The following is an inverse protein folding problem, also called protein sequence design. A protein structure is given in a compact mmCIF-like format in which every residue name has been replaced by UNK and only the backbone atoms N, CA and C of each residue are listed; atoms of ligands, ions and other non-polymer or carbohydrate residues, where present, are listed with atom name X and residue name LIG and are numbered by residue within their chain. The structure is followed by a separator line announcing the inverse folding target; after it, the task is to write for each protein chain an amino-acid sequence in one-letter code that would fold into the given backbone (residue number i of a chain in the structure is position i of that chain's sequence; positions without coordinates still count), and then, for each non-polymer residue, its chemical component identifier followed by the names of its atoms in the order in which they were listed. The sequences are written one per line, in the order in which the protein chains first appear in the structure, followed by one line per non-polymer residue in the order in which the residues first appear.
data_IF_710726174659
#
_entry.id   IF_710726174659
#
_cell.length_a   1.000
_cell.length_b   1.000
_cell.length_c   1.000
_cell.angle_alpha   90.00
_cell.angle_beta   90.00
_cell.angle_gamma   90.00
#
_symmetry.space_group_name_H-M   'P 1'
#
loop_
_entity.id
_entity.type
_entity.pdbx_description
1 polymer ?
#
# COMPACT_ATOMS: atom_id res chain seq x y z
N UNK A 1 -28.16 -16.53 -10.12
CA UNK A 1 -27.65 -16.92 -10.67
C UNK A 1 -26.53 -17.06 -9.75
N UNK A 2 -25.63 -18.20 -9.98
CA UNK A 2 -25.06 -18.74 -8.78
C UNK A 2 -23.13 -17.88 -9.14
N UNK A 3 -23.55 -16.97 -8.24
CA UNK A 3 -21.76 -16.68 -8.09
C UNK A 3 -20.87 -17.40 -7.66
N UNK A 4 -19.38 -17.54 -8.38
CA UNK A 4 -18.20 -17.87 -7.93
C UNK A 4 -17.77 -17.34 -6.33
N UNK A 5 -17.62 -18.41 -5.61
CA UNK A 5 -16.82 -18.14 -4.18
C UNK A 5 -15.33 -17.94 -4.45
N UNK A 6 -14.98 -17.53 -3.10
CA UNK A 6 -13.29 -16.83 -3.31
C UNK A 6 -12.61 -18.53 -3.73
N UNK A 7 -12.82 -19.68 -3.11
CA UNK A 7 -12.15 -20.58 -3.45
C UNK A 7 -11.81 -21.15 -5.12
N UNK A 8 -13.22 -20.72 -5.78
CA UNK A 8 -13.52 -20.77 -7.53
C UNK A 8 -12.72 -19.86 -8.19
N UNK A 9 -12.87 -18.44 -7.55
CA UNK A 9 -12.10 -17.15 -8.12
C UNK A 9 -10.83 -17.59 -7.76
N UNK A 10 -10.09 -17.82 -6.55
CA UNK A 10 -8.83 -18.88 -6.52
C UNK A 10 -8.35 -19.37 -7.39
N UNK A 11 -9.09 -20.49 -7.73
CA UNK A 11 -8.87 -21.55 -8.33
C UNK A 11 -8.84 -21.12 -9.61
N UNK A 12 -9.19 -20.37 -10.63
CA UNK A 12 -9.67 -19.67 -11.82
C UNK A 12 -8.53 -18.69 -11.82
N UNK A 13 -8.30 -18.24 -11.32
CA UNK A 13 -6.93 -16.99 -11.73
C UNK A 13 -5.61 -17.36 -11.03
N UNK A 14 -5.51 -18.44 -10.66
CA UNK A 14 -4.55 -18.88 -9.70
C UNK A 14 -3.93 -17.73 -8.78
N UNK A 15 -4.90 -17.22 -8.00
CA UNK A 15 -4.78 -16.36 -6.90
C UNK A 15 -4.97 -16.93 -5.19
N UNK A 16 -4.35 -16.15 -4.68
CA UNK A 16 -4.40 -17.17 -3.09
C UNK A 16 -5.58 -16.83 -2.80
N UNK A 17 -6.88 -17.45 -1.90
CA UNK A 17 -7.96 -16.60 -1.45
C UNK A 17 -7.88 -15.28 -0.47
N UNK A 18 -6.86 -15.61 -0.16
CA UNK A 18 -6.65 -13.82 0.69
C UNK A 18 -6.45 -12.75 -0.61
N UNK A 19 -6.09 -12.62 -1.02
CA UNK A 19 -5.28 -11.59 -2.57
C UNK A 19 -7.05 -11.31 -3.25
N UNK A 20 -7.66 -12.22 -3.25
CA UNK A 20 -8.88 -11.86 -3.73
C UNK A 20 -9.77 -11.53 -2.80
N UNK A 21 -9.92 -11.84 -1.20
CA UNK A 21 -10.67 -10.96 -0.33
C UNK A 21 -9.81 -9.33 -0.53
N UNK A 22 -8.98 -9.77 -0.55
CA UNK A 22 -8.03 -8.36 -0.36
C UNK A 22 -8.80 -7.18 -1.16
N UNK A 23 -9.33 -7.44 -2.33
CA UNK A 23 -9.86 -6.87 -3.89
C UNK A 23 -11.24 -6.50 -2.85
N UNK A 24 -12.03 -7.31 -1.84
CA UNK A 24 -13.17 -6.95 -1.51
C UNK A 24 -12.91 -5.98 -0.30
N UNK A 25 -12.07 -6.00 0.11
CA UNK A 25 -11.94 -5.21 1.24
C UNK A 25 -11.60 -3.55 0.84
N UNK A 26 -10.70 -3.59 -0.37
CA UNK A 26 -10.41 -2.72 -1.11
C UNK A 26 -11.40 -1.68 -1.66
N UNK A 27 -12.99 -2.67 -1.67
CA UNK A 27 -13.75 -2.05 -2.14
C UNK A 27 -13.65 -1.71 -4.11
N UNK A 28 -12.71 -2.72 -4.49
CA UNK A 28 -12.81 -2.74 -6.09
C UNK A 28 -13.73 -3.42 -6.51
N UNK A 29 -14.19 -4.65 -6.12
CA UNK A 29 -15.20 -5.58 -6.23
C UNK A 29 -16.28 -5.74 -5.40
N UNK A 30 -17.46 -5.66 -5.43
CA UNK A 30 -18.57 -5.74 -4.06
C UNK A 30 -19.12 -7.19 -4.67
N UNK A 31 -18.77 -8.75 -4.30
CA UNK A 31 -19.50 -9.53 -4.55
C UNK A 31 -20.33 -9.71 -3.56
N UNK A 32 -21.78 -10.63 -4.25
CA UNK A 32 -22.71 -10.64 -3.56
C UNK A 32 -22.56 -11.44 -2.14
N UNK A 33 -23.62 -11.83 -1.34
CA UNK A 33 -23.56 -12.76 -0.16
C UNK A 33 -24.61 -14.03 -0.19
N UNK A 34 -23.43 -15.35 -0.44
CA UNK A 34 -24.61 -16.43 -0.28
C UNK A 34 -25.39 -16.72 1.09
N UNK A 35 -26.06 -17.77 1.34
CA UNK A 35 -26.53 -18.39 2.01
C UNK A 35 -26.06 -18.35 3.72
N UNK A 36 -24.64 -19.06 3.11
CA UNK A 36 -23.81 -19.28 4.85
C UNK A 36 -22.96 -18.04 4.64
N UNK A 37 -23.61 -16.51 4.27
CA UNK A 37 -22.37 -15.76 4.73
C UNK A 37 -21.32 -15.54 3.89
N UNK A 38 -20.86 -16.93 2.55
CA UNK A 38 -19.58 -16.51 1.93
C UNK A 38 -19.85 -15.78 0.54
N UNK A 39 -18.44 -15.13 -0.08
CA UNK A 39 -18.55 -14.19 -0.85
C UNK A 39 -18.79 -14.70 -2.33
N UNK A 40 -19.83 -14.39 -2.99
CA UNK A 40 -20.43 -14.72 -4.37
C UNK A 40 -19.73 -14.40 -5.61
N UNK A 41 -19.06 -14.28 -5.89
CA UNK A 41 -18.35 -13.32 -7.24
C UNK A 41 -19.17 -13.52 -8.08
N UNK A 42 -19.83 -12.28 -9.02
CA UNK A 42 -19.85 -12.54 -10.05
C UNK A 42 -19.07 -12.24 -11.41
N UNK A 43 -19.81 -12.81 -12.39
CA UNK A 43 -18.61 -12.84 -13.59
C UNK A 43 -17.93 -11.81 -13.74
N UNK A 44 -18.22 -10.40 -13.41
CA UNK A 44 -17.92 -8.97 -14.07
C UNK A 44 -16.48 -8.74 -12.32
N UNK A 45 -16.85 -9.25 -11.55
CA UNK A 45 -15.93 -9.17 -10.54
C UNK A 45 -14.86 -10.43 -10.84
N UNK A 46 -14.70 -11.63 -11.20
CA UNK A 46 -14.08 -12.18 -11.65
C UNK A 46 -13.20 -11.69 -12.64
N UNK A 47 -13.85 -11.16 -13.80
CA UNK A 47 -12.91 -10.23 -15.03
C UNK A 47 -12.12 -9.17 -14.28
N UNK A 48 -12.51 -9.01 -13.36
CA UNK A 48 -11.68 -7.46 -12.75
C UNK A 48 -10.52 -7.92 -11.74
N UNK A 49 -10.99 -8.91 -11.04
CA UNK A 49 -9.95 -9.68 -10.18
C UNK A 49 -8.91 -10.42 -11.36
N UNK A 50 -9.58 -10.32 -12.48
CA UNK A 50 -8.45 -11.46 -13.98
C UNK A 50 -7.45 -10.28 -14.01
N UNK A 51 -7.99 -8.87 -14.13
CA UNK A 51 -7.17 -7.56 -14.77
C UNK A 51 -6.59 -7.09 -13.57
N UNK A 52 -6.98 -7.20 -12.16
CA UNK A 52 -6.15 -7.05 -11.44
C UNK A 52 -5.11 -7.97 -10.77
N UNK A 53 -4.71 -8.77 -11.40
CA UNK A 53 -3.71 -10.05 -11.10
C UNK A 53 -2.68 -9.81 -12.13
N UNK A 54 -3.10 -9.38 -13.70
CA UNK A 54 -2.85 -9.01 -14.67
C UNK A 54 -1.94 -7.60 -14.78
N UNK A 55 -2.07 -7.18 -13.49
CA UNK A 55 -1.15 -5.65 -13.24
C UNK A 55 -0.20 -5.66 -12.70
N UNK A 56 -0.75 -6.50 -11.11
CA UNK A 56 0.20 -6.92 -10.28
C UNK A 56 1.89 -8.37 -11.17
N UNK A 57 1.13 -8.79 -11.57
CA UNK A 57 2.08 -9.75 -12.94
C UNK A 57 2.81 -8.60 -13.65
N UNK A 58 2.65 -7.80 -13.68
CA UNK A 58 3.61 -7.05 -14.86
C UNK A 58 4.10 -5.96 -13.92
N UNK A 59 4.41 -6.29 -12.68
CA UNK A 59 5.25 -5.16 -11.96
C UNK A 59 4.84 -3.70 -11.07
N UNK A 60 3.22 -3.85 -11.68
CA UNK A 60 2.42 -2.51 -10.89
C UNK A 60 2.48 -2.67 -9.48
N UNK A 61 2.69 -1.78 -9.01
CA UNK A 61 2.44 -1.51 -7.51
C UNK A 61 0.95 -1.88 -6.73
N UNK A 62 0.50 -2.49 -5.91
CA UNK A 62 -0.77 -2.44 -5.39
C UNK A 62 -1.14 -1.71 -5.51
N UNK A 63 -1.07 -0.35 -4.84
CA UNK A 63 -1.13 0.98 -4.63
C UNK A 63 -1.65 1.44 -6.28
N UNK A 64 -0.73 1.21 -6.99
CA UNK A 64 -1.96 1.78 -8.87
C UNK A 64 -2.37 1.12 -9.07
N UNK A 65 -2.12 -0.39 -9.26
CA UNK A 65 -3.21 -1.58 -9.56
C UNK A 65 -4.58 -0.84 -9.30
N UNK A 66 -4.79 -0.55 -8.14
CA UNK A 66 -5.82 -0.25 -7.13
C UNK A 66 -6.69 0.85 -7.49
N UNK A 67 -5.93 1.76 -7.85
CA UNK A 67 -6.11 3.52 -8.47
C UNK A 67 -6.69 3.01 -10.28
N UNK A 68 -5.97 1.83 -10.77
CA UNK A 68 -6.23 1.90 -12.09
C UNK A 68 -7.84 1.31 -12.09
N UNK A 69 -7.91 0.28 -11.55
CA UNK A 69 -8.98 -0.72 -11.04
C UNK A 69 -10.03 0.33 -11.06
N UNK A 70 -10.12 1.32 -10.06
CA UNK A 70 -11.12 2.30 -9.47
C UNK A 70 -11.22 3.23 -10.49
N UNK A 71 -10.51 3.45 -11.35
CA UNK A 71 -10.99 3.98 -12.80
C UNK A 71 -11.51 3.93 -13.82
N UNK A 72 -11.25 2.47 -13.89
CA UNK A 72 -11.69 1.84 -15.05
C UNK A 72 -13.26 1.62 -14.66
N UNK A 73 -13.48 1.30 -12.95
CA UNK A 73 -14.96 1.15 -12.85
C UNK A 73 -15.63 2.24 -12.94
N UNK A 74 -15.04 4.01 -13.13
CA UNK A 74 -15.63 4.91 -12.96
C UNK A 74 -16.32 5.28 -14.23
N UNK A 75 -14.79 5.04 -15.33
CA UNK A 75 -14.83 5.12 -16.75
C UNK A 75 -15.73 4.46 -17.38
N UNK A 76 -16.82 3.48 -17.09
CA UNK A 76 -17.26 2.33 -17.53
C UNK A 76 -18.94 2.19 -17.15
N UNK A 77 -19.57 2.86 -17.31
CA UNK A 77 -20.84 2.80 -16.47
C UNK A 77 -21.87 2.61 -17.48
N UNK A 78 -22.72 1.01 -17.23
CA UNK A 78 -23.74 0.39 -18.02
C UNK A 78 -22.72 -0.84 -19.03
N UNK A 79 -23.27 -1.73 -18.91
CA UNK A 79 -23.35 -2.94 -19.44
C UNK A 79 -22.20 -3.52 -20.59
N UNK A 80 -21.23 -2.97 -20.74
CA UNK A 80 -19.86 -3.62 -20.97
C UNK A 80 -19.22 -4.43 -20.42
N UNK A 81 -19.00 -5.73 -20.33
CA UNK A 81 -18.42 -6.55 -20.06
C UNK A 81 -16.82 -6.22 -20.16
N UNK A 82 -16.25 -5.86 -18.64
CA UNK A 82 -14.73 -5.71 -18.96
C UNK A 82 -13.82 -6.86 -19.85
N UNK A 83 -14.16 -8.08 -20.10
CA UNK A 83 -13.62 -9.03 -20.90
C UNK A 83 -13.45 -8.90 -22.64
N UNK A 84 -13.80 -7.82 -22.42
CA UNK A 84 -13.43 -7.30 -24.31
C UNK A 84 -12.21 -6.34 -23.86
N UNK A 85 -11.68 -6.25 -22.43
CA UNK A 85 -10.63 -4.95 -22.50
C UNK A 85 -9.12 -6.03 -22.53
N UNK A 86 -8.27 -5.72 -23.20
CA UNK A 86 -6.88 -6.11 -23.58
C UNK A 86 -6.27 -4.96 -22.93
N UNK A 87 -5.51 -5.61 -21.91
CA UNK A 87 -3.84 -4.84 -21.84
C UNK A 87 -2.98 -4.54 -21.93
N UNK A 88 -2.31 -3.86 -22.67
CA UNK A 88 -0.74 -3.60 -23.41
C UNK A 88 -0.13 -2.88 -22.12
N UNK A 89 1.11 -3.46 -22.26
CA UNK A 89 2.21 -2.57 -21.36
C UNK A 89 3.14 -1.98 -22.49
N UNK A 90 3.13 -0.63 -22.33
CA UNK A 90 3.76 0.09 -23.17
C UNK A 90 5.30 1.40 -22.44
N UNK A 91 6.30 0.70 -21.76
CA UNK A 91 6.76 1.28 -21.27
C UNK A 91 6.21 1.49 -19.75
N UNK A 92 5.99 2.40 -19.16
CA UNK A 92 5.48 2.34 -17.85
C UNK A 92 4.08 3.18 -18.11
N UNK A 93 3.20 2.85 -19.19
CA UNK A 93 2.31 3.23 -19.02
C UNK A 93 1.59 1.98 -19.36
N UNK A 94 -0.10 1.99 -19.24
CA UNK A 94 -0.88 0.84 -19.35
C UNK A 94 -1.38 1.25 -20.62
N UNK A 95 -1.64 0.56 -21.66
CA UNK A 95 -2.63 0.77 -22.92
C UNK A 95 -4.02 -0.11 -22.39
N UNK A 96 -5.27 0.19 -22.68
CA UNK A 96 -6.34 -0.32 -22.75
C UNK A 96 -7.25 -0.22 -24.05
N UNK A 97 -7.22 -1.93 -24.48
CA UNK A 97 -7.45 -2.38 -26.15
C UNK A 97 -9.07 -2.42 -25.80
N UNK A 98 -9.88 -1.80 -26.56
CA UNK A 98 -11.67 -2.34 -26.62
C UNK A 98 -11.51 -2.07 -28.13
N UNK A 99 -12.00 -3.05 -28.73
CA UNK A 99 -12.70 -2.83 -30.73
C UNK A 99 -12.16 -2.07 -31.09
N UNK A 100 -10.82 -2.15 -31.60
CA UNK A 100 -9.57 -1.65 -32.26
C UNK A 100 -9.58 0.07 -31.54
N UNK A 101 -9.69 -0.01 -30.38
CA UNK A 101 -8.92 1.86 -29.62
C UNK A 101 -8.18 1.29 -28.63
N UNK A 102 -7.25 2.24 -28.42
CA UNK A 102 -6.06 2.49 -27.51
C UNK A 102 -6.22 3.71 -26.71
N UNK A 103 -6.15 3.26 -25.36
CA UNK A 103 -5.76 4.25 -24.42
C UNK A 103 -5.10 4.03 -23.11
N UNK A 104 -4.77 5.19 -23.19
CA UNK A 104 -3.71 4.93 -21.51
C UNK A 104 -5.22 4.77 -20.27
N UNK A 105 -4.78 4.13 -19.63
CA UNK A 105 -5.56 3.55 -18.50
C UNK A 105 -4.94 4.75 -17.43
N UNK A 106 -4.31 5.43 -17.09
CA UNK A 106 -3.89 6.39 -16.17
C UNK A 106 -4.51 7.72 -16.43
N UNK A 107 -4.55 7.76 -17.59
CA UNK A 107 -4.49 9.70 -18.15
C UNK A 107 -5.75 9.60 -19.28
N UNK A 108 -6.04 8.45 -19.61
CA UNK A 108 -7.78 8.51 -20.56
C UNK A 108 -7.22 9.13 -22.07
N UNK A 109 -5.91 9.50 -22.10
CA UNK A 109 -5.60 9.92 -23.02
C UNK A 109 -5.08 8.66 -24.12
N UNK A 110 -5.70 8.66 -26.06
CA UNK A 110 -5.74 8.11 -26.59
C UNK A 110 -4.41 8.30 -27.02
N UNK A 111 -3.62 7.30 -27.64
CA UNK A 111 -1.93 7.12 -27.82
C UNK A 111 -1.73 7.81 -29.25
N UNK A 112 -1.22 8.84 -29.90
CA UNK A 112 -0.96 9.10 -31.46
C UNK A 112 -0.65 7.64 -32.40
N UNK A 113 -1.42 7.85 -33.41
CA UNK A 113 -1.31 5.99 -34.54
C UNK A 113 0.28 5.56 -34.44
N UNK A 114 1.27 6.72 -34.33
CA UNK A 114 2.79 6.35 -34.87
C UNK A 114 3.33 5.56 -33.57
N UNK A 115 2.70 6.04 -32.26
CA UNK A 115 3.10 5.62 -31.31
C UNK A 115 2.72 4.31 -30.61
N UNK A 116 1.31 3.95 -30.96
CA UNK A 116 0.69 2.63 -30.68
C UNK A 116 1.54 1.17 -31.00
N UNK A 117 1.70 0.40 -29.89
CA UNK A 117 2.58 -0.71 -30.13
C UNK A 117 1.57 -1.71 -31.20
N UNK A 118 1.94 -1.92 -32.47
CA UNK A 118 1.51 -2.54 -33.44
C UNK A 118 1.78 -4.04 -33.24
N UNK A 119 0.80 -4.87 -32.72
CA UNK A 119 1.09 -6.49 -32.62
C UNK A 119 1.61 -7.19 -33.55
N UNK A 120 3.16 -7.16 -33.47
CA UNK A 120 3.73 -8.50 -34.22
C UNK A 120 3.08 -9.60 -33.29
N UNK A 121 2.67 -10.95 -34.25
CA UNK A 121 1.96 -11.76 -33.87
C UNK A 121 0.10 -11.78 -33.36
N UNK A 122 -0.29 -12.80 -34.35
CA UNK A 122 -1.67 -12.92 -34.63
C UNK A 122 -2.20 -14.17 -33.58
N UNK A 123 -3.22 -13.57 -33.73
CA UNK A 123 -4.10 -14.66 -32.82
C UNK A 123 -3.93 -16.11 -32.39
N UNK A 124 -3.44 -16.73 -31.82
CA UNK A 124 -3.27 -18.32 -31.79
C UNK A 124 -2.81 -19.01 -30.28
N UNK A 125 -2.33 -18.14 -29.54
CA UNK A 125 -1.67 -18.88 -28.58
C UNK A 125 -1.99 -18.42 -27.25
N UNK A 126 -3.41 -18.41 -26.65
CA UNK A 126 -4.01 -18.06 -25.25
C UNK A 126 -4.64 -20.24 -25.30
N UNK A 127 -4.23 -20.95 -26.00
CA UNK A 127 -4.76 -22.23 -24.90
C UNK A 127 -3.64 -23.00 -25.03
N UNK A 128 -3.14 -23.38 -23.60
CA UNK A 128 -2.20 -24.62 -23.52
C UNK A 128 -1.03 -23.83 -23.35
N UNK A 129 -0.46 -23.82 -22.06
CA UNK A 129 0.98 -24.22 -20.65
C UNK A 129 1.38 -22.40 -20.93
N UNK A 130 1.07 -22.28 -19.75
CA UNK A 130 2.11 -21.71 -19.02
C UNK A 130 3.18 -20.55 -19.76
N UNK A 131 2.35 -18.85 -19.69
CA UNK A 131 3.88 -17.64 -19.44
C UNK A 131 4.35 -18.01 -17.86
N UNK A 132 5.52 -18.69 -18.40
CA UNK A 132 6.68 -19.15 -17.56
C UNK A 132 7.61 -18.25 -16.81
N UNK A 133 6.89 -17.49 -16.07
CA UNK A 133 7.81 -16.58 -15.76
C UNK A 133 8.68 -17.13 -14.56
N UNK A 134 9.88 -17.57 -14.79
CA UNK A 134 10.65 -18.41 -13.63
C UNK A 134 10.86 -17.33 -12.24
N UNK A 135 9.81 -17.28 -11.53
CA UNK A 135 10.29 -16.70 -10.45
C UNK A 135 11.07 -17.93 -9.67
N UNK A 136 12.72 -17.97 -9.59
CA UNK A 136 12.73 -18.58 -8.87
C UNK A 136 12.17 -18.51 -7.37
N UNK A 137 11.39 -20.01 -7.08
CA UNK A 137 10.88 -20.83 -5.76
C UNK A 137 10.53 -19.43 -5.10
N UNK A 138 9.43 -19.48 -4.80
CA UNK A 138 8.17 -19.47 -3.86
C UNK A 138 8.36 -18.41 -2.70
N UNK A 139 9.24 -17.15 -2.62
CA UNK A 139 9.03 -16.24 -1.82
C UNK A 139 7.91 -14.74 -2.22
N UNK A 140 7.91 -14.41 -0.98
CA UNK A 140 6.70 -13.27 -1.34
C UNK A 140 7.77 -11.99 -1.24
N UNK A 141 7.22 -10.80 -2.52
CA UNK A 141 7.99 -9.45 -2.43
C UNK A 141 7.80 -8.70 -1.12
N UNK A 142 8.84 -7.97 -1.20
CA UNK A 142 8.58 -6.71 0.31
C UNK A 142 7.26 -6.48 0.22
N UNK A 143 6.69 -5.84 -0.88
CA UNK A 143 5.12 -5.04 -0.17
C UNK A 143 4.33 -6.37 -0.27
N UNK A 144 4.74 -7.34 -0.54
CA UNK A 144 3.24 -8.46 -0.21
C UNK A 144 3.91 -8.54 1.21
N UNK A 145 5.37 -8.79 1.71
CA UNK A 145 5.17 -9.06 3.19
C UNK A 145 4.76 -7.72 4.00
N UNK A 146 5.34 -6.55 3.20
CA UNK A 146 4.48 -5.47 4.17
C UNK A 146 3.21 -5.25 4.54
N UNK A 147 2.23 -5.58 3.39
CA UNK A 147 0.60 -5.99 3.48
C UNK A 147 0.39 -6.77 4.40
N UNK A 148 1.14 -7.79 4.60
CA UNK A 148 0.68 -9.09 4.90
C UNK A 148 1.21 -8.79 6.89
N UNK A 149 2.21 -7.76 7.23
CA UNK A 149 1.97 -6.95 8.43
C UNK A 149 1.12 -6.37 8.72
N UNK A 150 0.75 -5.00 7.68
CA UNK A 150 -0.62 -4.82 8.52
C UNK A 150 -1.83 -5.42 8.53
N UNK A 151 -2.07 -6.22 7.60
CA UNK A 151 -3.08 -7.42 8.43
C UNK A 151 -3.46 -7.98 9.63
N UNK A 152 -2.17 -8.52 10.15
CA UNK A 152 -1.52 -8.97 10.92
C UNK A 152 -1.27 -7.89 12.06
N UNK A 153 -1.72 -6.66 12.08
CA UNK A 153 -1.44 -5.59 13.33
C UNK A 153 -3.26 -6.29 13.67
N UNK A 154 -4.03 -6.31 12.46
CA UNK A 154 -5.19 -5.98 12.92
C UNK A 154 -6.00 -7.05 13.57
N UNK A 155 -4.63 -8.39 13.44
CA UNK A 155 -5.92 -9.67 13.74
C UNK A 155 -5.24 -10.36 14.49
N UNK A 156 -3.98 -10.25 14.56
CA UNK A 156 -2.65 -11.20 14.88
C UNK A 156 -1.25 -10.79 15.55
N UNK A 157 -1.16 -9.62 15.65
CA UNK A 157 -0.22 -8.47 16.02
C UNK A 157 1.03 -8.99 16.38
N UNK A 158 1.17 -9.80 17.47
CA UNK A 158 2.58 -10.53 17.80
C UNK A 158 3.08 -11.54 16.52
N UNK A 159 2.72 -12.04 14.78
CA UNK A 159 2.72 -12.26 14.40
C UNK A 159 3.50 -11.11 13.27
N UNK A 160 3.30 -9.75 13.35
CA UNK A 160 2.93 -8.72 12.32
C UNK A 160 4.58 -8.37 12.60
N UNK A 161 5.49 -8.37 13.24
CA UNK A 161 7.00 -8.82 13.64
C UNK A 161 7.64 -9.33 12.22
N UNK A 162 7.59 -10.70 12.23
CA UNK A 162 8.22 -11.80 11.08
C UNK A 162 7.56 -10.79 9.78
N UNK A 163 6.64 -11.11 9.57
CA UNK A 163 5.86 -10.38 8.05
C UNK A 163 7.10 -8.82 7.86
N UNK A 164 7.18 -8.03 8.60
CA UNK A 164 8.06 -6.63 8.22
C UNK A 164 9.20 -7.04 8.34
N UNK A 165 9.80 -8.35 8.75
CA UNK A 165 11.18 -8.92 8.87
C UNK A 165 11.45 -9.19 7.50
N UNK A 166 10.51 -10.48 7.28
CA UNK A 166 10.71 -10.61 5.33
C UNK A 166 10.26 -9.45 4.93
N UNK A 167 9.59 -8.71 5.11
CA UNK A 167 10.02 -7.55 4.05
C UNK A 167 11.11 -6.84 3.64
N UNK A 168 11.56 -6.47 5.28
CA UNK A 168 12.85 -6.13 5.04
C UNK A 168 14.06 -6.90 4.39
N UNK A 169 13.95 -8.16 4.38
CA UNK A 169 14.80 -8.99 3.80
C UNK A 169 14.74 -8.85 2.60
N UNK A 170 13.68 -8.65 1.83
CA UNK A 170 12.84 -8.77 0.35
C UNK A 170 13.84 -7.39 -0.03
N UNK A 171 13.09 -6.62 0.56
CA UNK A 171 13.92 -5.20 0.01
C UNK A 171 14.12 -4.18 1.58
N UNK A 172 15.69 -4.26 1.51
CA UNK A 172 16.07 -3.34 2.45
C UNK A 172 16.51 -2.00 2.22
N UNK A 173 15.66 -1.00 1.34
CA UNK A 173 15.36 -0.04 1.72
C UNK A 173 13.67 -0.12 1.78
N UNK A 174 13.40 -0.66 1.93
CA UNK A 174 11.70 -0.41 2.67
C UNK A 174 11.24 0.31 4.10
N UNK A 175 11.43 1.87 3.81
CA UNK A 175 11.49 2.31 4.87
C UNK A 175 9.98 2.25 5.54
N UNK A 176 8.91 1.86 4.72
CA UNK A 176 7.77 1.79 5.70
C UNK A 176 7.39 0.99 6.35
N UNK A 177 8.69 -0.54 5.90
CA UNK A 177 8.54 -1.67 6.70
C UNK A 177 9.42 -1.30 8.26
N UNK A 178 10.39 -0.67 7.96
CA UNK A 178 11.36 -0.17 8.90
C UNK A 178 10.61 0.49 10.04
N UNK A 179 9.73 1.47 9.99
CA UNK A 179 8.55 2.34 10.62
C UNK A 179 8.02 1.56 11.79
N UNK A 180 7.01 0.81 10.83
CA UNK A 180 6.10 0.03 11.55
C UNK A 180 6.70 -1.40 12.40
N UNK A 181 8.02 -1.89 11.92
CA UNK A 181 8.26 -2.99 12.93
C UNK A 181 8.77 -2.18 13.99
N UNK A 182 9.76 -0.70 13.88
CA UNK A 182 9.95 -0.14 14.89
C UNK A 182 8.82 0.23 15.77
N UNK A 183 7.61 0.67 15.31
CA UNK A 183 6.91 0.64 16.27
C UNK A 183 6.13 -0.20 17.40
N UNK A 184 6.01 -1.61 16.38
CA UNK A 184 5.63 -2.75 17.23
C UNK A 184 6.81 -3.21 18.17
N UNK A 185 8.12 -3.07 18.15
CA UNK A 185 9.47 -3.04 19.05
C UNK A 185 9.20 -2.26 20.06
N UNK A 186 8.64 -0.94 20.11
CA UNK A 186 8.12 0.11 20.92
C UNK A 186 7.02 -0.16 22.23
N UNK A 187 5.74 -0.97 21.12
CA UNK A 187 4.61 -1.16 21.80
C UNK A 187 5.11 -2.24 23.53
N UNK A 188 5.79 -3.39 22.70
CA UNK A 188 6.26 -4.39 23.16
C UNK A 188 7.50 -3.85 24.29
N UNK A 189 7.45 -2.79 24.11
CA UNK A 189 8.10 -2.22 25.75
C UNK A 189 10.23 -2.59 25.09
N UNK A 190 10.49 -3.00 23.59
CA UNK A 190 11.78 -2.99 23.28
C UNK A 190 12.14 -1.79 22.51
N UNK A 191 12.11 -0.92 23.49
CA UNK A 191 13.03 0.46 22.89
C UNK A 191 14.53 0.51 22.00
N UNK A 192 15.44 -0.60 22.37
CA UNK A 192 16.94 -0.67 21.84
C UNK A 192 16.17 -1.31 20.39
N UNK A 193 15.10 -2.50 20.23
CA UNK A 193 15.27 -3.02 18.92
C UNK A 193 14.57 -1.64 17.74
N UNK A 194 13.34 -0.73 18.67
CA UNK A 194 12.60 -0.09 17.92
C UNK A 194 13.61 1.26 17.32
N UNK A 195 14.66 1.42 18.19
CA UNK A 195 15.29 2.85 18.30
C UNK A 195 16.47 2.62 16.99
N UNK A 196 17.05 1.17 16.77
CA UNK A 196 17.79 0.34 15.43
C UNK A 196 16.63 0.59 14.57
N UNK A 197 15.26 0.74 14.25
CA UNK A 197 14.78 0.69 12.92
C UNK A 197 14.43 2.19 12.76
N UNK A 198 14.71 3.17 13.61
CA UNK A 198 14.32 4.07 13.60
C UNK A 198 15.73 5.05 13.09
N UNK A 199 16.68 4.61 13.47
CA UNK A 199 18.02 5.11 12.80
C UNK A 199 18.15 4.78 11.31
N UNK A 200 17.78 3.09 11.06
CA UNK A 200 17.95 2.92 9.88
C UNK A 200 16.73 3.82 8.66
N UNK A 201 15.47 4.28 9.11
CA UNK A 201 14.93 4.87 8.44
C UNK A 201 15.73 6.22 7.97
N UNK A 202 15.98 6.66 9.29
CA UNK A 202 16.81 8.13 8.96
C UNK A 202 17.76 7.94 7.93
N UNK A 203 18.88 6.73 8.46
CA UNK A 203 19.88 6.64 7.35
C UNK A 203 19.48 6.91 5.60
N UNK A 204 18.40 6.20 5.77
CA UNK A 204 17.76 5.92 4.25
C UNK A 204 16.91 7.20 4.15
N UNK A 205 16.21 8.26 4.94
CA UNK A 205 15.42 9.21 4.64
C UNK A 205 16.05 10.24 5.68
N UNK A 206 17.07 10.68 5.78
CA UNK A 206 16.94 11.86 6.81
C UNK A 206 15.81 12.86 7.53
N UNK A 207 15.19 13.39 6.49
CA UNK A 207 14.19 14.22 6.73
C UNK A 207 12.73 13.25 7.27
N UNK A 208 12.68 11.64 7.63
CA UNK A 208 11.73 11.69 7.59
C UNK A 208 10.84 12.06 9.04
N UNK A 209 10.12 12.51 9.01
CA UNK A 209 9.43 13.44 10.15
C UNK A 209 8.81 12.50 11.25
N UNK A 210 8.27 11.17 10.63
CA UNK A 210 7.45 10.26 11.95
C UNK A 210 8.79 9.23 12.42
N UNK A 211 9.82 9.07 11.38
CA UNK A 211 10.83 8.24 12.44
C UNK A 211 11.93 8.99 13.11
N UNK A 212 11.80 10.58 13.05
CA UNK A 212 12.23 11.80 14.30
C UNK A 212 11.56 11.31 15.04
N UNK A 213 10.16 11.93 14.82
CA UNK A 213 9.17 11.73 15.95
C UNK A 213 9.22 10.28 16.73
N UNK A 214 9.33 9.66 16.49
CA UNK A 214 9.26 8.05 17.44
C UNK A 214 10.87 7.99 18.08
N UNK A 215 11.92 8.68 17.34
CA UNK A 215 12.76 8.55 18.04
C UNK A 215 12.98 9.35 19.85
N UNK A 216 12.07 10.63 19.49
CA UNK A 216 11.85 11.39 20.07
C UNK A 216 10.85 10.91 21.03
N UNK A 217 9.81 10.12 20.93
CA UNK A 217 9.01 9.60 22.09
C UNK A 217 10.00 8.53 22.89
N UNK A 218 11.03 7.68 22.47
CA UNK A 218 11.67 6.57 22.96
C UNK A 218 12.60 7.55 23.64
N UNK A 219 13.32 8.41 23.44
CA UNK A 219 14.21 9.69 24.45
C UNK A 219 13.23 10.03 25.46
N UNK A 220 12.00 10.49 25.17
CA UNK A 220 11.14 11.32 26.52
C UNK A 220 10.75 9.51 27.39
N UNK A 221 10.31 8.47 26.94
CA UNK A 221 10.32 7.81 27.72
C UNK A 221 11.19 7.19 28.10
N UNK A 222 12.50 7.67 28.02
CA UNK A 222 13.83 7.50 29.23
C UNK A 222 14.19 8.81 29.56
N UNK A 223 13.20 9.92 30.25
CA UNK A 223 13.41 10.99 30.51
C UNK A 223 14.51 11.68 30.34
N UNK A 224 15.57 11.61 29.06
CA UNK A 224 16.64 12.27 27.87
C UNK A 224 15.67 13.34 27.64
N UNK A 225 14.68 14.21 27.77
CA UNK A 225 14.20 15.74 27.44
C UNK A 225 14.77 16.28 26.45
N UNK A 226 15.65 16.58 26.54
CA UNK A 226 16.91 17.56 25.71
C UNK A 226 16.78 16.59 24.46
N UNK A 227 17.45 15.03 24.24
CA UNK A 227 17.60 14.65 22.93
C UNK A 227 15.81 14.94 22.76
N UNK A 228 15.18 14.02 23.44
CA UNK A 228 13.62 13.87 23.02
C UNK A 228 13.30 15.06 22.31
N UNK A 229 13.93 16.56 22.22
CA UNK A 229 13.29 17.37 22.01
C UNK A 229 13.94 17.89 20.68
N UNK A 230 14.96 17.66 20.63
CA UNK A 230 16.10 17.89 19.58
C UNK A 230 15.44 16.86 18.37
N UNK A 231 14.88 15.81 18.61
CA UNK A 231 13.74 14.64 17.69
C UNK A 231 12.62 15.54 17.68
N UNK A 232 12.16 15.38 18.14
CA UNK A 232 10.61 16.60 18.10
C UNK A 232 10.59 17.82 17.01
N UNK A 233 11.82 18.32 17.06
CA UNK A 233 11.79 19.57 16.50
C UNK A 233 12.35 19.62 15.04
N UNK A 234 13.15 18.52 14.68
CA UNK A 234 13.10 17.66 13.65
C UNK A 234 11.96 17.25 12.69
N UNK A 235 10.72 16.74 13.61
CA UNK A 235 9.37 16.06 13.01
C UNK A 235 8.33 17.18 13.17
N UNK A 236 8.45 18.68 11.97
CA UNK A 236 8.16 19.69 11.75
C UNK A 236 6.71 19.54 11.11
N UNK A 237 6.47 17.92 10.47
CA UNK A 237 4.81 17.68 9.68
C UNK A 237 4.11 16.73 10.52
N UNK A 238 4.97 16.90 12.10
CA UNK A 238 3.88 15.59 13.25
C UNK A 238 3.07 16.87 14.31
N UNK A 239 2.12 17.03 14.46
CA UNK A 239 1.21 18.02 15.27
C UNK A 239 1.88 16.99 16.43
N UNK A 240 1.59 16.26 16.92
CA UNK A 240 2.05 15.46 18.41
C UNK A 240 3.88 16.02 18.68
N UNK A 241 4.51 16.03 17.82
CA UNK A 241 5.73 16.56 18.33
C UNK A 241 5.67 17.68 18.72
N UNK A 242 5.18 18.50 18.55
CA UNK A 242 4.61 19.84 18.71
C UNK A 242 3.85 20.06 20.07
N UNK A 243 3.27 19.13 19.91
CA UNK A 243 2.37 19.13 21.72
C UNK A 243 3.42 18.67 22.42
N UNK A 244 4.72 17.76 22.05
CA UNK A 244 5.51 17.16 22.98
C UNK A 244 6.50 18.28 23.54
N UNK A 245 6.55 19.02 22.42
CA UNK A 245 7.51 20.20 22.94
C UNK A 245 7.06 21.13 23.70
N UNK A 246 5.75 21.73 23.11
CA UNK A 246 5.52 22.76 24.16
C UNK A 246 5.17 22.00 25.83
N UNK A 247 5.01 20.87 26.20
CA UNK A 247 4.78 19.94 27.40
C UNK A 247 6.04 20.05 27.47
N UNK A 248 7.14 19.74 27.19
CA UNK A 248 8.98 19.82 27.55
C UNK A 248 9.40 21.23 27.56
N UNK A 249 9.18 22.28 26.99
CA UNK A 249 9.21 23.77 27.19
C UNK A 249 8.38 23.98 28.42
N UNK A 250 7.30 23.93 28.89
CA UNK A 250 6.73 24.11 30.01
C UNK A 250 7.45 23.68 31.20
N UNK A 251 7.64 22.16 31.07
CA UNK A 251 8.24 21.93 32.30
C UNK A 251 9.83 22.58 32.35
N UNK A 252 10.29 23.49 31.45
CA UNK A 252 11.56 24.21 31.75
C UNK A 252 11.42 25.19 32.06
N UNK A 253 9.93 25.64 32.36
CA UNK A 253 9.70 26.98 32.42
C UNK A 253 9.95 27.97 31.17
N UNK A 254 9.85 28.15 29.94
CA UNK A 254 9.57 27.96 28.82
C UNK A 254 8.63 28.52 28.16
N UNK A 255 7.77 29.17 28.98
CA UNK A 255 6.04 29.59 28.35
C UNK A 255 6.01 30.16 27.19
N UNK A 256 7.30 30.86 26.26
CA UNK A 256 7.47 31.23 25.42
C UNK A 256 7.30 30.45 23.93
N UNK A 257 8.38 29.26 24.18
CA UNK A 257 8.49 28.39 23.45
C UNK A 257 7.11 27.78 23.48
N UNK A 258 6.66 27.13 24.52
CA UNK A 258 5.18 25.96 24.73
C UNK A 258 4.03 26.81 23.89
N UNK A 259 4.06 27.79 23.93
CA UNK A 259 3.21 28.76 23.61
C UNK A 259 2.90 28.86 21.95
N UNK A 260 4.48 29.11 21.10
CA UNK A 260 4.85 28.72 19.96
C UNK A 260 4.29 27.25 19.49
N UNK A 261 4.89 26.39 20.54
CA UNK A 261 4.63 24.78 19.78
C UNK A 261 3.00 24.29 19.53
N UNK A 262 2.47 24.98 20.82
CA UNK A 262 0.92 24.90 20.83
C UNK A 262 0.11 25.31 19.87
N UNK A 263 -0.05 26.80 19.36
CA UNK A 263 -0.21 27.44 18.14
C UNK A 263 0.27 26.17 16.68
N UNK A 264 1.19 25.98 16.77
CA UNK A 264 1.63 24.58 15.43
C UNK A 264 1.42 23.84 15.49
N UNK A 265 0.96 23.58 16.74
CA UNK A 265 0.05 21.94 16.80
C UNK A 265 -1.09 21.95 16.38
N UNK A 266 -2.03 23.38 16.85
CA UNK A 266 -3.29 23.54 16.14
C UNK A 266 -3.29 23.53 14.54
N UNK A 267 -2.58 24.54 14.31
CA UNK A 267 -2.59 24.63 12.94
C UNK A 267 -2.07 23.37 11.78
N UNK A 268 -1.09 22.19 12.42
CA UNK A 268 -1.17 21.44 11.66
C UNK A 268 -2.57 20.34 11.49
N UNK A 269 -3.04 20.46 12.79
CA UNK A 269 -4.74 19.58 13.15
C UNK A 269 -5.57 20.19 12.09
N UNK A 270 -5.38 21.45 12.15
CA UNK A 270 -6.69 22.06 10.96
C UNK A 270 -6.05 22.40 9.32
N UNK A 271 -4.91 22.45 9.16
CA UNK A 271 -4.29 21.75 7.90
C UNK A 271 -4.53 20.11 7.44
N UNK A 272 -4.65 19.40 8.41
CA UNK A 272 -5.63 18.02 8.32
C UNK A 272 -6.45 17.33 8.01
N UNK A 273 -7.13 18.40 8.87
CA UNK A 273 -9.10 17.95 8.38
C UNK A 273 -9.29 18.43 6.62
N UNK A 274 -8.80 19.51 6.57
CA UNK A 274 -8.94 20.12 5.36
C UNK A 274 -8.84 19.66 3.90
N UNK A 275 -8.33 18.06 4.21
CA UNK A 275 -7.58 17.73 2.87
C UNK A 275 -8.13 15.95 2.93
#
# INVERSE_FOLDING_TARGET
MSGYTTQEVSALLGMKPHQVRHYVRSEVVQPGRGEKGEYLFSFRDVVLLRTAKGLIDSQITPRRALKVLRRLRQQTPGERPLSALRLVRDGESVLVCAENRYWNAETGQVPLPFAAPRPAVSVSTILGNGIVVTHGDGEMSSDEWYNLGLDLEESEIEKAPDAYQRAIEADPTNVDAYVNAGRLHQLSGNLRSAKRHYELVLRLAPEHHLANYNLGTIFDELDELVKAAEYYRKAQGVPDAHFNLARIAELSGDEMSARRHMRRYRDLIEESQDR
#
